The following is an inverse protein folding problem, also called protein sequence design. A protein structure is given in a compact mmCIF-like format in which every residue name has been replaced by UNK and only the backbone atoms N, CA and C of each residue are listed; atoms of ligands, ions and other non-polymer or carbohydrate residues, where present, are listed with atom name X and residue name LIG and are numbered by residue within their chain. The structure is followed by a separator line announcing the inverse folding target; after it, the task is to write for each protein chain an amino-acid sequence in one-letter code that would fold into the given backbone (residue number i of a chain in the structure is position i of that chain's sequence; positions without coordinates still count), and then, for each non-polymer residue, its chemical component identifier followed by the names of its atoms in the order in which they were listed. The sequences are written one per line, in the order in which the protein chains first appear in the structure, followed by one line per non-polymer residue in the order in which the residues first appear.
data_IF_741247089209
#
_entry.id   IF_741247089209
#
_cell.length_a   1.000
_cell.length_b   1.000
_cell.length_c   1.000
_cell.angle_alpha   90.00
_cell.angle_beta   90.00
_cell.angle_gamma   90.00
#
_symmetry.space_group_name_H-M   'P 1'
#
loop_
_entity.id
_entity.type
_entity.pdbx_description
1 polymer ?
#
# COMPACT_ATOMS: atom_id res chain seq x y z
N UNK A 1 15.16 -14.98 11.36
CA UNK A 1 13.58 -14.67 11.86
C UNK A 1 13.35 -15.03 12.53
N UNK A 2 13.13 -15.89 13.41
CA UNK A 2 12.99 -16.54 14.59
C UNK A 2 13.53 -15.97 15.81
N UNK A 3 14.46 -15.61 15.91
CA UNK A 3 15.02 -15.26 16.79
C UNK A 3 15.01 -13.48 17.37
N UNK A 4 14.72 -12.31 16.01
CA UNK A 4 13.77 -11.31 16.93
C UNK A 4 12.41 -11.33 16.96
N UNK A 5 11.61 -12.60 16.13
CA UNK A 5 9.84 -12.20 16.71
C UNK A 5 10.04 -12.55 17.86
N UNK A 6 10.76 -13.78 18.61
CA UNK A 6 10.58 -14.20 19.92
C UNK A 6 11.23 -13.32 20.80
N UNK A 7 11.97 -12.21 20.38
CA UNK A 7 12.41 -11.08 21.30
C UNK A 7 11.47 -10.11 21.58
N UNK A 8 10.91 -9.55 20.38
CA UNK A 8 9.53 -8.82 20.36
C UNK A 8 8.49 -9.17 21.11
N UNK A 9 8.19 -10.77 20.90
CA UNK A 9 6.91 -11.20 21.61
C UNK A 9 7.55 -10.87 23.70
N UNK A 10 8.78 -11.49 23.66
CA UNK A 10 9.24 -11.54 25.07
C UNK A 10 9.22 -9.96 25.40
N UNK A 11 9.68 -9.20 24.61
CA UNK A 11 9.52 -7.42 25.24
C UNK A 11 8.47 -7.01 25.53
N UNK A 12 7.03 -7.64 24.63
CA UNK A 12 5.67 -6.91 24.62
C UNK A 12 5.08 -7.79 25.85
N UNK A 13 5.51 -8.85 26.18
CA UNK A 13 4.98 -9.88 27.14
C UNK A 13 5.82 -9.00 28.70
N UNK A 14 6.85 -8.45 29.04
CA UNK A 14 7.36 -7.88 29.52
C UNK A 14 6.87 -6.37 30.18
N UNK A 15 6.72 -5.65 29.06
CA UNK A 15 5.81 -4.53 29.23
C UNK A 15 4.28 -4.44 29.57
N UNK A 16 3.42 -5.87 29.80
CA UNK A 16 2.65 -6.22 30.11
C UNK A 16 2.45 -6.39 31.41
N UNK A 17 2.25 -6.27 32.30
CA UNK A 17 2.05 -6.29 33.57
C UNK A 17 1.58 -7.50 33.92
N UNK A 18 2.70 -8.70 34.38
CA UNK A 18 2.44 -10.37 34.58
C UNK A 18 1.17 -10.99 35.04
N UNK A 19 0.37 -10.32 35.39
CA UNK A 19 -1.22 -10.63 35.47
C UNK A 19 -2.07 -11.20 34.01
N UNK A 20 -2.36 -9.89 33.34
CA UNK A 20 -2.74 -9.77 31.84
C UNK A 20 -1.80 -10.94 31.09
N UNK A 21 -0.69 -11.62 31.18
CA UNK A 21 0.15 -12.60 30.43
C UNK A 21 -0.55 -13.89 30.32
N UNK A 22 -1.52 -14.14 30.81
CA UNK A 22 -2.38 -15.70 30.84
C UNK A 22 -3.32 -15.55 29.67
N UNK A 23 -4.10 -13.99 29.93
CA UNK A 23 -5.29 -13.61 29.46
C UNK A 23 -4.65 -12.87 28.01
N UNK A 24 -3.77 -12.96 27.72
CA UNK A 24 -2.71 -12.15 26.66
C UNK A 24 -1.81 -13.61 25.71
N UNK A 25 -2.65 -14.59 25.63
CA UNK A 25 -2.67 -15.23 24.30
C UNK A 25 -3.14 -14.21 23.40
N UNK A 26 -2.13 -13.67 22.86
CA UNK A 26 -2.31 -11.89 21.82
C UNK A 26 -2.78 -12.51 20.70
N UNK A 27 -4.09 -12.85 20.90
CA UNK A 27 -5.63 -13.27 19.57
C UNK A 27 -6.16 -11.98 19.38
N UNK A 28 -5.20 -10.48 19.61
CA UNK A 28 -5.91 -9.68 19.37
C UNK A 28 -5.63 -9.38 17.50
N UNK A 29 -7.01 -10.45 16.82
CA UNK A 29 -6.28 -9.99 15.43
C UNK A 29 -7.20 -9.11 14.74
N UNK A 30 -6.78 -7.99 14.74
CA UNK A 30 -6.48 -6.72 14.10
C UNK A 30 -7.24 -6.80 12.38
N UNK A 31 -6.93 -7.64 11.64
CA UNK A 31 -7.08 -8.52 10.75
C UNK A 31 -8.64 -8.82 10.90
N UNK A 32 -9.59 -8.50 11.57
CA UNK A 32 -11.30 -8.91 11.94
C UNK A 32 -11.73 -7.79 12.05
N UNK A 33 -10.98 -6.32 12.04
CA UNK A 33 -11.33 -5.36 12.33
C UNK A 33 -11.56 -4.13 11.03
N UNK A 34 -13.08 -4.11 10.19
CA UNK A 34 -13.33 -3.49 8.88
C UNK A 34 -13.40 -2.14 9.14
N UNK A 35 -13.28 -1.29 8.18
CA UNK A 35 -13.68 -0.05 8.57
C UNK A 35 -14.46 0.57 7.64
N UNK A 36 -15.32 1.63 7.36
CA UNK A 36 -15.49 1.95 6.42
C UNK A 36 -14.65 2.53 5.39
N UNK A 37 -14.82 2.22 4.06
CA UNK A 37 -13.53 2.76 3.24
C UNK A 37 -14.60 4.50 2.80
N UNK A 38 -13.43 5.31 2.34
CA UNK A 38 -13.56 6.44 2.06
C UNK A 38 -14.85 6.30 0.96
N UNK A 39 -15.61 7.91 0.92
CA UNK A 39 -16.76 7.70 0.11
C UNK A 39 -15.95 7.75 -1.28
N UNK A 40 -14.73 8.43 -1.41
CA UNK A 40 -14.25 8.15 -2.86
C UNK A 40 -13.79 6.95 -3.75
N UNK A 41 -13.61 6.18 -2.84
CA UNK A 41 -13.18 4.57 -2.98
C UNK A 41 -14.96 3.66 -3.18
N UNK A 42 -15.67 3.98 -2.62
CA UNK A 42 -17.30 3.32 -3.10
C UNK A 42 -17.46 2.47 -4.38
N UNK A 43 -17.16 4.18 -5.40
CA UNK A 43 -17.51 3.65 -6.76
C UNK A 43 -16.57 2.10 -7.07
N UNK A 44 -15.59 2.11 -6.53
CA UNK A 44 -14.76 1.11 -7.16
C UNK A 44 -15.12 -0.27 -6.38
N UNK A 45 -15.45 -0.35 -5.23
CA UNK A 45 -16.45 -1.13 -4.31
C UNK A 45 -17.90 -1.96 -4.82
N UNK A 46 -18.08 -0.62 -6.14
CA UNK A 46 -19.41 -1.25 -6.98
C UNK A 46 -19.12 -1.76 -8.37
N UNK A 47 -17.92 -1.70 -8.32
CA UNK A 47 -17.84 -1.78 -9.75
C UNK A 47 -16.76 -3.57 -9.54
N UNK A 48 -16.14 -3.87 -8.44
CA UNK A 48 -15.45 -5.14 -7.85
C UNK A 48 -16.54 -5.88 -8.35
N UNK A 49 -15.83 -7.40 -9.26
CA UNK A 49 -16.69 -8.75 -9.23
C UNK A 49 -16.91 -9.21 -7.81
N UNK A 50 -18.07 -9.96 -7.66
CA UNK A 50 -18.08 -10.50 -6.21
C UNK A 50 -16.92 -11.41 -5.34
N UNK A 51 -16.11 -12.09 -6.16
CA UNK A 51 -15.27 -12.72 -5.71
C UNK A 51 -13.99 -11.77 -5.60
N UNK A 52 -13.86 -10.65 -5.93
CA UNK A 52 -12.91 -9.71 -5.99
C UNK A 52 -12.66 -9.22 -4.47
N UNK A 53 -13.93 -8.60 -4.53
CA UNK A 53 -14.98 -7.72 -3.64
C UNK A 53 -14.92 -8.66 -1.89
N UNK A 54 -15.24 -9.68 -2.04
CA UNK A 54 -15.27 -10.76 -0.96
C UNK A 54 -13.78 -10.98 -0.43
N UNK A 55 -12.82 -11.10 -1.49
CA UNK A 55 -11.43 -10.95 -1.41
C UNK A 55 -10.62 -10.07 -0.67
N UNK A 56 -10.99 -9.11 -1.42
CA UNK A 56 -10.95 -7.67 -0.49
C UNK A 56 -10.99 -7.46 0.96
N UNK A 57 -12.32 -7.77 1.22
CA UNK A 57 -13.18 -7.49 2.59
C UNK A 57 -13.25 -8.96 3.68
N UNK A 58 -12.78 -9.83 3.32
CA UNK A 58 -13.04 -11.39 3.73
C UNK A 58 -11.72 -12.38 3.89
N UNK A 59 -10.94 -12.06 2.45
CA UNK A 59 -9.75 -12.52 2.54
C UNK A 59 -8.58 -12.70 3.01
N UNK A 60 -7.28 -13.05 2.00
CA UNK A 60 -5.85 -12.89 2.64
C UNK A 60 -5.76 -11.80 2.22
N UNK A 61 -6.05 -10.73 1.07
CA UNK A 61 -5.99 -9.61 0.63
C UNK A 61 -6.23 -8.35 1.76
N UNK A 62 -7.28 -8.60 2.37
CA UNK A 62 -7.83 -8.01 3.59
C UNK A 62 -6.61 -8.08 5.09
N UNK A 63 -6.18 -9.40 5.28
CA UNK A 63 -5.26 -9.61 6.22
C UNK A 63 -4.02 -9.02 6.06
N UNK A 64 -3.70 -9.02 4.86
CA UNK A 64 -2.16 -8.58 4.40
C UNK A 64 -2.21 -7.23 4.55
N UNK A 65 -3.50 -6.09 3.90
CA UNK A 65 -3.63 -4.67 4.10
C UNK A 65 -3.60 -4.01 5.28
N UNK A 66 -4.70 -5.47 6.61
CA UNK A 66 -4.44 -5.07 7.56
C UNK A 66 -3.03 -4.99 8.38
N UNK A 67 -2.49 -6.25 8.15
CA UNK A 67 -1.23 -6.50 8.46
C UNK A 67 -0.21 -5.36 8.20
N UNK A 68 0.31 -5.04 6.80
CA UNK A 68 1.02 -4.10 6.63
C UNK A 68 1.05 -2.33 6.85
N UNK A 69 -0.59 -2.22 6.96
CA UNK A 69 -1.00 -0.75 7.58
C UNK A 69 -1.10 -0.69 8.52
N UNK A 70 -0.96 -2.06 9.68
CA UNK A 70 -0.30 -1.76 10.95
C UNK A 70 0.89 -1.61 11.14
N UNK A 71 1.84 -2.35 10.58
CA UNK A 71 3.43 -2.28 10.63
C UNK A 71 3.84 -1.10 10.28
N UNK A 72 3.59 -0.09 9.10
CA UNK A 72 3.87 1.03 8.66
C UNK A 72 3.17 1.91 9.52
N UNK A 73 2.39 1.84 10.32
CA UNK A 73 1.39 2.65 11.10
C UNK A 73 2.06 4.35 10.84
N UNK A 74 3.43 4.57 11.71
CA UNK A 74 4.09 5.39 12.23
C UNK A 74 4.94 5.79 11.39
N UNK A 75 5.11 5.52 9.93
CA UNK A 75 5.83 5.82 8.97
C UNK A 75 5.23 6.67 7.75
N UNK A 76 3.86 6.79 8.18
CA UNK A 76 3.21 7.60 6.81
C UNK A 76 2.77 8.79 7.29
N UNK A 77 3.13 10.19 6.64
CA UNK A 77 2.71 11.42 6.83
C UNK A 77 1.04 11.39 6.45
N UNK A 78 0.71 12.32 7.25
CA UNK A 78 -1.02 12.26 7.31
C UNK A 78 -0.72 13.75 6.13
N UNK A 79 -2.19 12.63 4.93
CA UNK A 79 -2.10 13.25 3.48
C UNK A 79 -3.34 12.88 3.09
N UNK A 80 -4.69 13.70 4.01
CA UNK A 80 -6.07 13.49 3.79
C UNK A 80 -6.16 13.77 2.38
N UNK A 81 -5.86 15.11 1.93
CA UNK A 81 -5.99 15.20 0.14
C UNK A 81 -5.72 14.30 -0.29
N UNK A 82 -4.47 13.75 -0.50
CA UNK A 82 -4.04 12.82 -1.28
C UNK A 82 -5.05 11.42 -1.27
N UNK A 83 -5.68 11.17 -0.59
CA UNK A 83 -6.12 9.66 -0.17
C UNK A 83 -7.24 10.67 -0.71
N UNK A 84 -8.16 11.36 -0.51
CA UNK A 84 -9.16 11.91 -1.11
C UNK A 84 -9.23 12.02 -3.15
N UNK A 85 -8.02 12.69 -3.42
CA UNK A 85 -7.93 12.74 -4.98
C UNK A 85 -7.17 11.02 -5.49
N UNK A 86 -6.81 10.13 -4.89
CA UNK A 86 -6.18 9.07 -5.17
C UNK A 86 -7.48 8.23 -5.59
N UNK A 87 -8.19 7.94 -3.91
CA UNK A 87 -9.78 7.60 -4.24
C UNK A 87 -10.42 7.68 -5.18
N UNK A 88 -10.77 8.97 -5.67
CA UNK A 88 -11.52 9.93 -6.22
C UNK A 88 -11.10 9.39 -7.97
N UNK A 89 -9.83 9.17 -8.34
CA UNK A 89 -9.01 9.23 -9.74
C UNK A 89 -9.23 7.35 -9.35
N UNK A 90 -9.27 6.80 -8.88
CA UNK A 90 -9.40 5.13 -9.11
C UNK A 90 -10.87 5.02 -9.32
N UNK A 91 -11.81 6.14 -9.01
CA UNK A 91 -12.93 5.86 -9.33
C UNK A 91 -13.70 6.07 -10.87
N UNK A 92 -12.65 6.71 -11.51
CA UNK A 92 -12.90 7.66 -12.85
C UNK A 92 -11.59 6.43 -13.52
N UNK A 93 -10.82 6.00 -13.05
CA UNK A 93 -9.86 5.15 -14.03
C UNK A 93 -10.79 4.11 -14.00
N UNK A 94 -11.75 3.24 -12.40
CA UNK A 94 -12.73 2.09 -12.86
C UNK A 94 -13.78 1.95 -14.18
N UNK A 95 -14.27 3.32 -13.78
CA UNK A 95 -15.52 3.69 -14.67
C UNK A 95 -15.08 3.24 -16.18
N UNK A 96 -13.89 4.29 -16.34
CA UNK A 96 -13.62 4.23 -17.71
C UNK A 96 -12.73 3.14 -18.55
N UNK A 97 -12.07 2.12 -17.35
CA UNK A 97 -11.94 0.82 -17.87
C UNK A 97 -12.90 -0.49 -18.20
N UNK A 98 -14.38 -0.13 -17.22
CA UNK A 98 -15.11 -0.88 -17.32
C UNK A 98 -15.81 -0.20 -18.50
N UNK A 99 -16.32 0.75 -19.24
CA UNK A 99 -16.61 1.17 -20.30
C UNK A 99 -16.27 0.81 -21.16
N UNK A 100 -14.73 0.64 -21.29
CA UNK A 100 -13.71 -0.06 -22.25
C UNK A 100 -13.76 -1.56 -22.51
N UNK A 101 -14.46 -2.02 -21.49
CA UNK A 101 -14.17 -3.74 -21.40
C UNK A 101 -15.54 -4.19 -22.41
N UNK A 102 -15.05 -4.91 -23.50
CA UNK A 102 -15.84 -5.97 -24.62
C UNK A 102 -16.92 -6.95 -23.48
N UNK A 103 -18.46 -6.11 -23.82
CA UNK A 103 -19.59 -6.71 -23.57
C UNK A 103 -19.93 -8.36 -23.40
N UNK A 104 -18.78 -9.20 -24.13
CA UNK A 104 -18.70 -10.59 -24.39
C UNK A 104 -18.47 -11.10 -23.12
N UNK A 105 -17.38 -10.27 -22.70
CA UNK A 105 -16.80 -11.73 -21.18
C UNK A 105 -17.93 -11.54 -19.91
N UNK A 106 -18.72 -10.27 -19.82
CA UNK A 106 -19.39 -10.25 -18.79
C UNK A 106 -20.71 -11.10 -18.39
N UNK A 107 -20.86 -12.23 -19.42
CA UNK A 107 -22.05 -13.12 -19.52
C UNK A 107 -21.24 -14.06 -19.41
N UNK A 108 -20.16 -14.60 -19.31
CA UNK A 108 -18.97 -15.80 -19.43
C UNK A 108 -18.84 -16.43 -17.60
N UNK A 109 -18.54 -17.71 -17.57
CA UNK A 109 -18.28 -18.10 -16.49
C UNK A 109 -17.12 -17.41 -15.94
N UNK A 110 -16.28 -16.57 -16.64
CA UNK A 110 -15.14 -16.15 -15.72
C UNK A 110 -15.78 -14.44 -15.24
N UNK A 111 -16.95 -14.23 -15.68
CA UNK A 111 -17.65 -12.76 -14.66
C UNK A 111 -17.46 -12.87 -13.28
N UNK A 112 -17.26 -13.50 -12.59
CA UNK A 112 -16.69 -13.51 -11.18
C UNK A 112 -15.52 -12.69 -11.33
N UNK A 113 -14.47 -12.74 -12.10
CA UNK A 113 -13.04 -12.32 -11.97
C UNK A 113 -12.56 -11.13 -13.07
N UNK A 114 -13.39 -10.97 -14.29
CA UNK A 114 -13.49 -10.28 -15.21
C UNK A 114 -13.37 -8.61 -14.16
N UNK A 115 -13.36 -7.48 -15.50
CA UNK A 115 -13.55 -6.94 -14.47
C UNK A 115 -11.97 -5.68 -14.39
N UNK A 116 -12.10 -4.53 -13.62
CA UNK A 116 -10.64 -3.95 -13.02
C UNK A 116 -10.38 -4.86 -11.82
N UNK A 117 -8.90 -4.97 -11.64
CA UNK A 117 -8.11 -5.79 -10.09
C UNK A 117 -7.89 -4.51 -9.42
N UNK A 118 -8.84 -4.21 -8.48
CA UNK A 118 -8.69 -3.39 -7.67
C UNK A 118 -8.43 -4.01 -6.21
N UNK A 119 -8.09 -5.03 -5.61
CA UNK A 119 -8.69 -5.91 -4.63
C UNK A 119 -7.84 -5.54 -3.93
N UNK A 120 -6.70 -5.12 -3.72
CA UNK A 120 -5.43 -4.70 -3.12
C UNK A 120 -5.93 -3.25 -2.57
N UNK A 121 -6.15 -2.26 -3.34
CA UNK A 121 -6.91 -0.88 -3.08
C UNK A 121 -8.46 -0.67 -2.50
N UNK A 122 -9.26 -1.84 -2.80
CA UNK A 122 -10.23 -2.14 -1.93
C UNK A 122 -10.02 -2.93 -0.39
N UNK A 123 -9.45 -4.10 -0.41
CA UNK A 123 -8.65 -3.64 0.69
C UNK A 123 -8.27 -2.89 1.54
N UNK A 124 -7.31 -2.18 0.84
CA UNK A 124 -6.18 -0.80 1.70
C UNK A 124 -7.64 0.18 2.11
N UNK A 125 -8.58 0.15 1.21
CA UNK A 125 -9.86 1.37 1.70
C UNK A 125 -10.40 0.85 2.79
N UNK A 126 -10.84 -0.62 3.06
CA UNK A 126 -11.81 -1.12 4.13
C UNK A 126 -10.56 -1.36 5.27
N UNK A 127 -9.41 -1.18 5.49
CA UNK A 127 -8.33 -1.55 6.40
C UNK A 127 -7.84 -0.44 7.12
N UNK A 128 -7.62 0.86 6.54
CA UNK A 128 -7.06 1.96 7.06
C UNK A 128 -6.49 2.60 5.76
N UNK A 129 -6.32 4.07 6.62
CA UNK A 129 -5.60 5.07 5.91
C UNK A 129 -4.22 4.47 5.55
N UNK A 130 -3.43 4.25 6.26
CA UNK A 130 -1.66 3.66 6.74
C UNK A 130 -1.96 2.51 5.02
N UNK A 131 -3.31 1.48 5.67
CA UNK A 131 -2.97 0.67 3.89
C UNK A 131 -3.24 1.18 2.60
N UNK A 132 -3.94 2.41 2.84
CA UNK A 132 -4.23 2.79 1.36
C UNK A 132 -2.63 3.39 0.85
N UNK A 133 -1.95 3.98 1.94
CA UNK A 133 -0.68 4.74 1.74
C UNK A 133 0.72 3.27 1.20
N UNK A 134 0.41 2.32 2.00
CA UNK A 134 1.19 1.00 1.80
C UNK A 134 0.27 0.44 0.33
N UNK A 135 -0.63 0.47 -0.22
CA UNK A 135 -0.58 0.40 -1.53
C UNK A 135 -0.32 1.32 -2.36
N UNK A 136 -0.18 2.37 -2.26
CA UNK A 136 1.01 3.05 -2.97
C UNK A 136 2.26 2.78 -3.18
N UNK A 137 2.62 2.16 -2.38
CA UNK A 137 4.07 2.02 -2.01
C UNK A 137 4.33 0.31 -3.20
N UNK A 138 3.68 -0.26 -2.89
CA UNK A 138 3.45 -1.53 -3.58
C UNK A 138 2.93 -1.04 -5.27
N UNK A 139 2.53 0.17 -5.82
CA UNK A 139 2.03 0.52 -7.08
C UNK A 139 3.46 1.00 -7.23
N UNK A 140 4.21 2.07 -6.00
CA UNK A 140 5.84 2.67 -6.44
C UNK A 140 6.87 1.07 -6.99
N UNK A 141 6.82 0.24 -6.33
CA UNK A 141 7.14 -1.01 -6.38
C UNK A 141 6.84 -1.66 -7.93
N UNK A 142 5.99 -1.54 -7.98
CA UNK A 142 5.46 -2.02 -9.28
C UNK A 142 5.89 -1.56 -11.02
N UNK A 143 6.01 -0.30 -10.73
CA UNK A 143 6.66 0.54 -11.38
C UNK A 143 8.13 0.61 -12.02
N UNK A 144 8.81 0.53 -10.77
CA UNK A 144 10.28 0.40 -10.90
C UNK A 144 10.77 -1.17 -11.17
N UNK A 145 10.03 -1.81 -10.10
CA UNK A 145 11.01 -3.42 -10.39
C UNK A 145 10.31 -4.33 -10.61
N UNK A 146 10.63 -5.59 -11.11
CA UNK A 146 10.17 -6.69 -12.46
C UNK A 146 9.51 -7.30 -10.39
N UNK A 147 8.57 -8.69 -11.08
CA UNK A 147 7.68 -9.03 -10.11
C UNK A 147 8.74 -9.81 -8.78
N UNK A 148 10.11 -10.46 -9.25
CA UNK A 148 10.51 -11.32 -8.33
C UNK A 148 11.80 -9.96 -7.58
N UNK A 149 11.66 -9.08 -8.01
CA UNK A 149 12.58 -8.23 -7.81
C UNK A 149 11.77 -7.73 -6.18
N UNK A 150 10.17 -6.74 -6.92
CA UNK A 150 10.07 -6.17 -5.93
C UNK A 150 8.64 -7.17 -4.91
N UNK A 151 8.90 -8.31 -5.15
CA UNK A 151 8.73 -9.21 -4.08
C UNK A 151 9.95 -9.25 -2.84
N UNK A 152 10.91 -9.41 -3.33
CA UNK A 152 12.22 -9.48 -2.28
C UNK A 152 12.50 -8.20 -1.86
N UNK A 153 12.10 -6.90 -2.27
CA UNK A 153 12.27 -5.41 -1.56
C UNK A 153 11.34 -5.85 -1.12
N UNK A 154 10.18 -6.11 -1.17
CA UNK A 154 8.70 -6.78 0.54
C UNK A 154 8.98 -7.02 1.69
N UNK A 155 9.90 -8.38 1.12
CA UNK A 155 10.62 -9.20 1.90
C UNK A 155 11.20 -8.23 2.88
N UNK A 156 12.58 -7.68 2.33
CA UNK A 156 13.14 -6.78 2.86
C UNK A 156 12.97 -6.00 3.86
N UNK A 157 11.81 -5.01 3.24
CA UNK A 157 10.79 -3.53 4.07
C UNK A 157 10.53 -4.55 5.07
N UNK A 158 9.77 -5.83 5.03
CA UNK A 158 9.03 -6.32 6.14
C UNK A 158 10.29 -6.39 7.19
N UNK A 159 11.12 -7.28 6.63
CA UNK A 159 11.93 -7.62 8.11
C UNK A 159 12.74 -6.51 8.88
N UNK A 160 12.86 -5.57 7.94
CA UNK A 160 13.89 -4.28 8.55
C UNK A 160 13.14 -3.38 9.39
N UNK A 161 11.75 -3.13 8.81
CA UNK A 161 10.47 -2.61 9.77
C UNK A 161 10.37 -3.26 11.09
N UNK A 162 10.19 -4.45 11.14
CA UNK A 162 9.81 -5.50 12.19
C UNK A 162 11.73 -5.14 13.21
N UNK A 163 13.08 -5.31 12.41
CA UNK A 163 13.77 -4.83 13.21
C UNK A 163 13.81 -3.95 14.06
N UNK A 164 13.76 -1.96 13.12
CA UNK A 164 14.06 -1.08 13.70
C UNK A 164 12.74 -1.14 14.83
N UNK A 165 11.16 -1.37 14.69
CA UNK A 165 10.63 -1.31 16.25
C UNK A 165 11.07 -2.13 17.19
N UNK A 166 11.63 -3.37 16.91
CA UNK A 166 12.38 -4.16 17.86
C UNK A 166 13.36 -3.37 19.21
N UNK A 167 14.36 -2.53 17.92
CA UNK A 167 15.53 -1.82 18.59
C UNK A 167 14.78 -0.88 19.60
N UNK A 168 13.50 0.08 18.93
CA UNK A 168 13.15 1.23 19.41
C UNK A 168 12.55 0.69 20.67
N UNK A 169 11.45 -0.57 21.02
CA UNK A 169 11.18 -1.01 21.63
C UNK A 169 12.04 -1.10 22.97
N UNK A 170 13.57 -1.63 22.69
CA UNK A 170 14.66 -2.14 23.46
C UNK A 170 15.49 -1.11 23.88
N UNK A 171 15.24 -0.11 23.28
CA UNK A 171 15.75 1.31 23.60
C UNK A 171 14.42 2.17 24.55
N UNK A 172 13.37 1.21 24.93
CA UNK A 172 12.60 2.44 26.09
C UNK A 172 11.43 3.21 25.29
N UNK A 173 11.55 3.66 23.97
CA UNK A 173 10.97 4.77 23.28
C UNK A 173 9.38 4.16 23.53
N UNK A 174 9.12 5.33 24.26
CA UNK A 174 6.98 5.27 24.04
C UNK A 174 6.50 5.27 22.58
N UNK A 175 5.96 3.85 22.26
CA UNK A 175 5.48 3.36 21.23
C UNK A 175 3.99 3.03 21.62
N UNK A 176 3.41 3.36 20.24
CA UNK A 176 1.29 2.52 20.62
C UNK A 176 1.86 1.08 20.36
N UNK A 177 0.92 0.52 21.26
CA UNK A 177 1.02 -0.83 21.70
C UNK A 177 0.40 -1.55 20.06
N UNK A 178 -0.43 -0.96 19.63
CA UNK A 178 -0.57 -1.57 18.16
C UNK A 178 0.49 -1.41 16.61
N UNK A 179 1.22 -1.05 17.34
CA UNK A 179 2.58 -0.83 16.28
C UNK A 179 3.45 -2.07 16.48
N UNK A 180 3.85 -2.43 18.17
CA UNK A 180 4.48 -3.25 18.95
C UNK A 180 3.91 -4.74 18.60
N UNK A 181 2.48 -4.57 18.43
CA UNK A 181 1.63 -6.11 18.60
C UNK A 181 1.79 -7.02 16.80
N UNK A 182 1.72 -5.31 16.21
CA UNK A 182 1.95 -5.71 14.77
C UNK A 182 3.54 -6.48 14.43
N UNK A 183 4.25 -5.54 15.01
CA UNK A 183 5.84 -6.02 14.69
C UNK A 183 6.07 -7.97 15.48
N UNK A 184 5.43 -7.90 16.65
CA UNK A 184 5.32 -9.23 16.84
C UNK A 184 4.30 -10.15 16.32
N UNK A 185 3.82 -10.34 15.76
CA UNK A 185 2.89 -10.31 14.81
C UNK A 185 2.89 -12.13 14.12
N UNK A 186 2.48 -13.10 13.59
CA UNK A 186 3.02 -13.83 12.68
C UNK A 186 3.36 -13.18 11.53
N UNK A 187 4.30 -14.03 10.58
CA UNK A 187 4.81 -13.02 9.01
C UNK A 187 4.19 -12.87 8.54
N UNK A 188 4.33 -12.21 7.74
CA UNK A 188 3.57 -11.90 6.26
C UNK A 188 4.16 -12.76 5.44
N UNK A 189 3.95 -13.31 4.90
CA UNK A 189 4.27 -14.60 3.51
C UNK A 189 4.37 -14.08 2.68
N UNK A 190 5.60 -14.57 1.83
CA UNK A 190 6.19 -13.87 1.12
C UNK A 190 5.17 -13.84 -0.32
N UNK A 191 4.50 -15.08 -0.43
CA UNK A 191 3.18 -15.46 -0.79
C UNK A 191 2.02 -13.93 -0.84
N UNK A 192 2.33 -13.89 0.32
CA UNK A 192 1.05 -12.66 0.79
C UNK A 192 1.58 -11.40 0.03
N UNK A 193 2.98 -11.27 0.19
CA UNK A 193 3.52 -10.13 -0.61
C UNK A 193 3.29 -10.45 -2.05
N UNK A 194 3.38 -11.48 -2.61
CA UNK A 194 3.39 -11.45 -3.75
C UNK A 194 2.22 -11.43 -4.72
N UNK A 195 1.11 -12.07 -3.88
CA UNK A 195 -0.06 -11.78 -4.32
C UNK A 195 -0.79 -10.08 -4.20
N UNK A 196 -0.08 -9.57 -2.97
CA UNK A 196 -0.33 -7.97 -3.00
C UNK A 196 -0.17 -7.34 -4.03
N UNK A 197 1.56 -7.67 -4.61
CA UNK A 197 2.41 -6.43 -5.62
C UNK A 197 1.10 -7.02 -7.05
N UNK A 198 1.49 -8.12 -7.42
CA UNK A 198 0.31 -8.57 -8.57
C UNK A 198 -0.95 -7.89 -8.75
N UNK A 199 -1.61 -7.93 -7.43
CA UNK A 199 -3.10 -6.94 -7.82
C UNK A 199 -2.63 -5.97 -7.72
N UNK A 200 -1.66 -4.70 -7.36
CA UNK A 200 -1.63 -3.38 -7.75
C UNK A 200 -0.89 -3.19 -8.94
N UNK A 201 -0.40 -4.30 -9.64
CA UNK A 201 0.64 -4.36 -11.10
C UNK A 201 -0.87 -3.88 -12.02
N UNK A 202 -1.95 -5.21 -11.70
CA UNK A 202 -2.52 -5.23 -12.57
C UNK A 202 -3.27 -4.22 -12.52
N UNK A 203 -3.70 -2.96 -11.22
CA UNK A 203 -4.31 -2.17 -11.50
C UNK A 203 -3.50 -0.85 -12.34
N UNK A 204 -2.13 -0.65 -12.33
CA UNK A 204 -1.23 -0.13 -12.66
C UNK A 204 -1.56 -0.69 -14.29
N UNK A 205 -1.14 -1.30 -14.50
CA UNK A 205 -1.46 -1.90 -16.32
C UNK A 205 -3.20 -1.19 -16.81
N UNK A 206 -4.25 -1.66 -16.10
CA UNK A 206 -5.65 -1.14 -16.47
C UNK A 206 -5.79 0.11 -16.22
N UNK A 207 -5.13 0.79 -15.39
CA UNK A 207 -4.97 2.29 -15.30
C UNK A 207 -4.28 3.32 -16.75
N UNK A 208 -2.94 2.50 -16.86
CA UNK A 208 -2.35 2.84 -18.05
C UNK A 208 -3.38 2.76 -19.21
N UNK A 209 -3.81 1.25 -19.15
CA UNK A 209 -4.61 1.06 -20.50
C UNK A 209 -5.65 2.27 -20.57
N UNK A 210 -6.44 2.05 -19.21
CA UNK A 210 -7.62 3.20 -19.93
C UNK A 210 -7.41 4.50 -20.04
N UNK A 211 -5.57 5.49 -19.22
CA UNK A 211 -5.29 6.79 -19.75
C UNK A 211 -4.27 6.72 -20.57
N UNK A 212 -4.15 5.70 -21.52
CA UNK A 212 -3.36 5.75 -22.20
C UNK A 212 -2.77 7.72 -23.04
N UNK A 213 -3.53 8.06 -23.15
CA UNK A 213 -3.61 9.40 -23.94
C UNK A 213 -2.95 10.28 -22.91
N UNK A 214 -3.84 10.45 -21.71
CA UNK A 214 -3.07 11.34 -20.79
C UNK A 214 -1.24 11.07 -20.23
N UNK A 215 -1.20 9.63 -20.01
CA UNK A 215 -0.04 9.46 -19.55
C UNK A 215 1.17 8.66 -20.36
N UNK A 216 0.83 8.78 -22.00
CA UNK A 216 1.52 9.28 -22.57
C UNK A 216 1.66 10.72 -22.87
N UNK A 217 1.28 11.68 -22.62
CA UNK A 217 1.54 13.15 -22.78
C UNK A 217 2.11 13.34 -21.50
N UNK A 218 1.87 13.08 -20.22
CA UNK A 218 3.20 13.66 -18.88
C UNK A 218 4.58 13.04 -19.52
N UNK A 219 4.21 11.54 -19.89
CA UNK A 219 5.53 10.72 -19.93
C UNK A 219 6.02 11.49 -20.74
N UNK A 220 5.64 12.40 -22.05
CA UNK A 220 6.83 13.25 -22.91
C UNK A 220 6.66 14.45 -21.87
N UNK A 221 6.64 14.77 -21.57
CA UNK A 221 6.42 16.00 -20.65
C UNK A 221 8.28 15.57 -19.22
N UNK A 222 7.71 14.69 -18.81
CA UNK A 222 8.94 13.69 -18.16
C UNK A 222 10.10 13.53 -18.53
N UNK A 223 10.00 12.88 -19.47
CA UNK A 223 11.60 12.62 -20.53
C UNK A 223 12.37 13.76 -20.86
N UNK A 224 12.10 14.93 -20.74
CA UNK A 224 12.83 16.25 -20.59
C UNK A 224 13.20 17.28 -19.46
N UNK A 225 12.83 16.42 -18.52
CA UNK A 225 13.07 16.58 -16.56
C UNK A 225 14.59 15.45 -16.81
N UNK A 226 15.66 15.71 -16.01
CA UNK A 226 16.54 15.40 -16.18
C UNK A 226 16.72 15.56 -14.54
N UNK A 227 16.83 14.08 -14.07
CA UNK A 227 16.69 14.23 -12.61
C UNK A 227 18.00 13.39 -12.08
N UNK A 228 18.96 13.87 -11.11
CA UNK A 228 19.79 13.45 -10.57
C UNK A 228 19.40 12.69 -8.82
N UNK A 229 19.44 11.59 -8.73
CA UNK A 229 19.25 10.89 -7.73
C UNK A 229 20.49 10.04 -7.03
N UNK A 230 21.38 10.74 -6.17
CA UNK A 230 22.31 10.57 -5.47
C UNK A 230 22.54 9.10 -4.16
N UNK A 231 23.45 8.63 -3.92
CA UNK A 231 24.01 7.83 -2.69
C UNK A 231 23.59 6.91 -2.25
N UNK A 232 24.52 6.18 -1.74
CA UNK A 232 24.22 4.68 -1.43
C UNK A 232 23.56 4.95 -0.05
N UNK A 233 21.96 4.72 -0.35
CA UNK A 233 21.36 4.18 0.86
C UNK A 233 20.85 2.27 0.81
N UNK A 234 20.54 1.77 1.74
CA UNK A 234 20.35 0.40 1.78
C UNK A 234 18.79 0.58 0.80
N UNK A 235 18.33 -0.66 1.02
CA UNK A 235 17.06 -0.51 0.03
C UNK A 235 15.81 -0.29 1.02
N UNK A 236 16.08 -0.43 2.07
CA UNK A 236 14.96 -0.29 2.98
C UNK A 236 14.96 1.19 3.55
N UNK A 237 15.92 2.05 3.63
CA UNK A 237 15.92 3.17 3.90
C UNK A 237 15.99 3.77 2.40
N UNK A 238 16.22 3.64 1.60
CA UNK A 238 16.04 4.83 0.11
C UNK A 238 14.39 4.20 -0.39
N UNK A 239 13.97 3.14 -0.36
CA UNK A 239 12.56 3.19 -0.89
C UNK A 239 11.98 3.77 0.47
N UNK A 240 11.88 3.44 1.43
CA UNK A 240 11.31 4.01 2.86
C UNK A 240 10.98 5.49 2.31
N UNK A 241 12.29 6.33 2.33
CA UNK A 241 12.08 7.79 2.28
C UNK A 241 11.95 8.35 0.63
N UNK A 242 12.03 7.56 -0.08
CA UNK A 242 11.55 7.72 -1.36
C UNK A 242 9.81 7.96 -1.63
N UNK A 243 8.97 7.10 -1.02
CA UNK A 243 7.77 6.83 -1.02
C UNK A 243 7.36 7.42 0.04
N UNK A 244 8.01 8.13 1.72
CA UNK A 244 7.16 9.05 1.98
C UNK A 244 7.25 10.35 1.64
N UNK A 245 8.55 10.97 1.08
CA UNK A 245 8.56 11.68 0.34
C UNK A 245 7.78 12.06 -1.08
N UNK A 246 7.44 10.99 -1.42
CA UNK A 246 6.15 10.82 -2.48
C UNK A 246 5.29 11.51 -2.31
N UNK A 247 4.79 10.81 -0.80
CA UNK A 247 3.02 11.11 -0.53
C UNK A 247 3.50 12.28 0.42
N UNK A 248 3.89 13.17 0.88
CA UNK A 248 3.98 14.37 1.44
C UNK A 248 4.32 15.33 0.09
N UNK A 249 4.63 15.22 -1.10
CA UNK A 249 5.01 16.29 -2.07
C UNK A 249 3.36 16.04 -2.57
N UNK A 250 3.10 14.26 -2.90
CA UNK A 250 1.46 14.30 -3.31
C UNK A 250 0.63 15.45 -2.48
N UNK A 251 0.59 15.36 -1.18
CA UNK A 251 -0.37 15.94 -0.84
C UNK A 251 -0.18 17.40 -0.49
N UNK A 252 0.66 18.10 -1.11
CA UNK A 252 1.05 19.39 -1.27
C UNK A 252 0.19 19.29 -3.01
N UNK A 253 0.86 18.45 -3.80
CA UNK A 253 0.74 19.25 -5.19
C UNK A 253 -1.06 19.00 -5.31
N UNK A 254 -1.71 18.04 -4.53
CA UNK A 254 -2.80 18.41 -4.44
C UNK A 254 -4.01 19.54 -4.13
N UNK A 255 -3.21 19.87 -2.94
CA UNK A 255 -3.33 20.99 -1.74
C UNK A 255 -2.93 22.48 -3.18
N UNK A 256 -2.52 22.00 -4.08
CA UNK A 256 -2.56 23.60 -5.05
C UNK A 256 -1.35 24.29 -4.25
N UNK A 257 -0.22 23.68 -3.49
CA UNK A 257 1.03 24.35 -2.71
C UNK A 257 2.16 23.60 -3.55
N UNK A 258 2.87 25.07 -4.29
CA UNK A 258 3.96 24.78 -4.88
C UNK A 258 4.89 24.25 -4.86
N UNK A 259 5.60 23.18 -5.18
CA UNK A 259 7.14 22.35 -4.93
C UNK A 259 8.25 23.03 -5.65
N UNK A 260 9.29 23.20 -5.08
CA UNK A 260 10.50 23.22 -5.71
C UNK A 260 10.28 22.07 -6.55
N UNK A 261 11.23 21.87 -7.58
CA UNK A 261 11.48 20.71 -8.77
C UNK A 261 12.63 19.81 -8.08
N UNK A 262 13.08 19.38 -6.80
CA UNK A 262 13.70 18.57 -6.73
C UNK A 262 13.05 16.59 -6.62
N UNK A 263 12.27 17.11 -7.38
CA UNK A 263 11.25 15.73 -7.66
C UNK A 263 11.80 14.72 -8.12
N UNK A 264 12.55 13.63 -8.13
CA UNK A 264 13.17 12.98 -8.85
C UNK A 264 12.18 12.32 -9.61
N UNK A 265 12.39 11.25 -10.63
CA UNK A 265 11.39 11.11 -11.81
C UNK A 265 11.08 9.89 -11.51
N UNK A 266 11.15 9.08 -10.21
CA UNK A 266 10.22 8.08 -9.49
C UNK A 266 8.78 8.80 -9.12
N UNK A 267 9.22 9.88 -8.60
CA UNK A 267 8.08 10.76 -8.04
C UNK A 267 6.95 11.07 -8.74
N UNK A 268 7.96 11.25 -10.02
CA UNK A 268 7.16 11.77 -11.17
C UNK A 268 5.98 11.29 -11.97
N UNK A 269 6.26 10.18 -12.07
CA UNK A 269 6.16 8.57 -12.72
C UNK A 269 4.86 8.51 -11.81
N UNK A 270 5.10 8.28 -10.15
CA UNK A 270 4.00 8.84 -9.69
C UNK A 270 2.87 9.81 -9.71
N UNK A 271 3.26 11.38 -9.63
CA UNK A 271 2.53 11.86 -10.41
C UNK A 271 1.74 12.04 -11.54
N UNK A 272 2.29 10.99 -12.03
CA UNK A 272 1.03 10.90 -13.18
C UNK A 272 0.26 9.32 -13.79
N UNK A 273 0.38 8.85 -12.75
CA UNK A 273 -0.06 7.92 -12.54
C UNK A 273 -1.94 8.03 -12.33
N UNK A 274 -1.49 9.04 -10.82
CA UNK A 274 -2.50 9.70 -9.90
C UNK A 274 -2.81 10.78 -10.32
N UNK A 275 -2.50 12.36 -11.22
CA UNK A 275 -2.80 13.75 -11.09
C UNK A 275 -3.15 14.48 -12.77
N UNK A 276 -2.60 13.39 -13.42
CA UNK A 276 -2.82 13.89 -14.65
C UNK A 276 -4.01 14.26 -15.09
N UNK A 277 -4.39 16.49 -14.53
CA UNK A 277 -5.36 17.28 -14.88
C UNK A 277 -5.80 17.61 -16.16
#
# INVERSE_FOLDING_TARGET
MSTSLGRLQAALAAATNEVTVAAANINFDFTLVKYEAPKEFKPLGELLASKRKDEAENGRSHITARRLGALFGDVCPETPNLIKAYGTRVAEVSKQAMDNEPREYRNTIFSAYAGVDGTSIWAAATSSKTAIHVHMLACMLAEFWDPPEAVSIWDELVAERRRDIAARLEQGEPMHFGLAAAAAQQDISRQDLAAWDASARAWIQTARAAMRVKYTQLNLILKNIDTLVHEKTTVFSGVTEAWRLSLETMEKLVSGIPQEVRIGAAILDLVGMYFGS
#
